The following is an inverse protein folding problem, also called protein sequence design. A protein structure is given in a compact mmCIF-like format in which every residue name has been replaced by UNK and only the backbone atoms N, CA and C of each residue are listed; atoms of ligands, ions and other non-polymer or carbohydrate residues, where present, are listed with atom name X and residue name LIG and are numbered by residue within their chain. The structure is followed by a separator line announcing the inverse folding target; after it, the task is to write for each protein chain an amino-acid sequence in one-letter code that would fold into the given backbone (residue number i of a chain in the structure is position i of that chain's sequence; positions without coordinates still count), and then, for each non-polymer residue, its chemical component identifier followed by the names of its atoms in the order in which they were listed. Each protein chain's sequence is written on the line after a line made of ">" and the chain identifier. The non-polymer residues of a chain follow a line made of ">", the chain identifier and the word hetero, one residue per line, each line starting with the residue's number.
data_IF_371019529837
#
_entry.id   IF_371019529837
#
_cell.length_a   1.000
_cell.length_b   1.000
_cell.length_c   1.000
_cell.angle_alpha   90.00
_cell.angle_beta   90.00
_cell.angle_gamma   90.00
#
_symmetry.space_group_name_H-M   'P 1'
#
loop_
_entity.id
_entity.type
_entity.pdbx_description
1 polymer ?
#
# COMPACT_ATOMS: atom_id res chain seq x y z
N UNK A 1 13.15 -17.39 -0.11
CA UNK A 1 12.38 -18.47 -0.18
C UNK A 1 12.52 -19.54 1.20
N UNK A 2 14.05 -19.84 0.87
CA UNK A 2 14.13 -20.69 1.52
C UNK A 2 13.73 -21.01 3.30
N UNK A 3 13.83 -19.32 3.67
CA UNK A 3 13.92 -19.51 4.92
C UNK A 3 12.53 -19.56 5.79
N UNK A 4 11.63 -19.32 4.80
CA UNK A 4 10.01 -19.25 5.23
C UNK A 4 9.24 -20.41 5.32
N UNK A 5 10.24 -21.42 4.44
CA UNK A 5 9.55 -22.38 3.94
C UNK A 5 9.85 -23.63 5.57
N UNK A 6 11.25 -23.03 6.06
CA UNK A 6 11.61 -23.70 7.32
C UNK A 6 10.85 -23.23 8.34
N UNK A 7 10.42 -21.99 8.21
CA UNK A 7 9.19 -21.24 9.54
C UNK A 7 7.81 -22.38 9.85
N UNK A 8 7.47 -23.36 9.07
CA UNK A 8 6.17 -24.24 8.97
C UNK A 8 6.76 -26.23 9.25
N UNK A 9 7.91 -25.77 9.73
CA UNK A 9 7.93 -27.37 10.08
C UNK A 9 7.41 -27.44 11.50
N UNK A 10 6.91 -28.31 11.60
CA UNK A 10 6.35 -28.83 12.90
C UNK A 10 7.38 -28.88 14.02
N UNK A 11 8.66 -28.70 14.15
CA UNK A 11 9.86 -29.29 15.58
C UNK A 11 9.81 -27.60 16.09
N UNK A 12 9.65 -27.29 17.11
CA UNK A 12 9.83 -26.55 18.22
C UNK A 12 9.71 -25.21 17.68
N UNK A 13 8.45 -24.75 16.87
CA UNK A 13 8.15 -23.53 16.93
C UNK A 13 8.30 -22.46 17.90
N UNK A 14 9.16 -21.78 18.46
CA UNK A 14 8.52 -20.77 19.13
C UNK A 14 7.57 -19.67 18.73
N UNK A 15 6.50 -19.81 19.56
CA UNK A 15 5.24 -18.82 19.24
C UNK A 15 5.25 -17.72 18.12
N UNK A 16 5.22 -17.46 16.93
CA UNK A 16 5.20 -16.44 16.15
C UNK A 16 4.60 -15.40 16.73
N UNK A 17 5.40 -14.28 16.69
CA UNK A 17 5.25 -12.96 16.83
C UNK A 17 4.62 -11.72 15.94
N UNK A 18 3.88 -11.04 15.87
CA UNK A 18 3.51 -9.93 15.02
C UNK A 18 3.60 -8.46 15.07
N UNK A 19 4.63 -7.82 14.59
CA UNK A 19 4.30 -6.35 14.73
C UNK A 19 3.71 -5.72 13.41
N UNK A 20 2.81 -4.57 13.91
CA UNK A 20 1.98 -4.40 12.15
C UNK A 20 2.20 -2.58 12.58
N UNK A 21 3.28 -2.22 11.89
CA UNK A 21 3.20 -0.96 11.34
C UNK A 21 1.84 0.02 11.00
N UNK A 22 1.15 0.53 11.45
CA UNK A 22 -0.06 1.47 11.23
C UNK A 22 -0.05 2.85 11.38
N UNK A 23 -0.80 3.42 10.71
CA UNK A 23 -1.39 4.84 10.45
C UNK A 23 -1.64 5.14 12.10
N UNK A 24 -1.57 6.14 12.79
CA UNK A 24 -2.60 6.42 13.56
C UNK A 24 -3.59 7.12 13.32
N UNK A 25 -4.72 6.34 13.62
CA UNK A 25 -5.84 6.61 13.35
C UNK A 25 -7.15 6.96 14.40
N UNK A 26 -8.06 7.61 14.72
CA UNK A 26 -8.90 7.80 15.99
C UNK A 26 -9.72 6.07 15.79
N UNK A 27 -9.93 5.75 17.18
CA UNK A 27 -10.20 4.35 17.81
C UNK A 27 -11.54 3.81 16.81
N UNK A 28 -12.46 4.64 16.28
CA UNK A 28 -13.79 4.43 15.83
C UNK A 28 -13.46 3.75 13.94
N UNK A 29 -12.45 4.48 14.20
CA UNK A 29 -11.75 3.97 12.02
C UNK A 29 -11.20 3.08 12.02
N UNK A 30 -10.12 2.03 12.82
CA UNK A 30 -9.18 1.16 13.05
C UNK A 30 -9.71 0.00 12.88
N UNK A 31 -10.86 -0.34 12.24
CA UNK A 31 -11.50 -1.65 12.10
C UNK A 31 -9.96 -2.69 11.80
N UNK A 32 -9.35 -2.40 10.75
CA UNK A 32 -8.20 -3.43 10.46
C UNK A 32 -7.64 -3.75 11.49
N UNK A 33 -6.79 -3.25 12.06
CA UNK A 33 -6.39 -3.18 13.53
C UNK A 33 -7.29 -3.93 14.57
N UNK A 34 -8.45 -3.81 14.87
CA UNK A 34 -9.41 -4.92 15.68
C UNK A 34 -9.43 -6.07 15.10
N UNK A 35 -9.33 -6.24 13.75
CA UNK A 35 -9.91 -8.04 12.71
C UNK A 35 -8.23 -8.42 13.18
N UNK A 36 -7.82 -7.71 13.24
CA UNK A 36 -5.95 -8.11 13.29
C UNK A 36 -5.92 -8.51 14.81
N UNK A 37 -6.08 -7.53 15.56
CA UNK A 37 -5.92 -7.95 16.97
C UNK A 37 -7.10 -9.33 17.32
N UNK A 38 -8.02 -9.24 16.62
CA UNK A 38 -9.18 -10.23 17.22
C UNK A 38 -8.43 -12.04 16.18
N UNK A 39 -8.14 -12.24 15.39
CA UNK A 39 -7.11 -12.88 14.88
C UNK A 39 -6.31 -13.25 15.76
N UNK A 40 -5.37 -12.70 15.56
CA UNK A 40 -4.24 -13.05 16.59
C UNK A 40 -4.22 -13.62 17.73
N UNK A 41 -5.34 -12.95 18.75
CA UNK A 41 -6.08 -13.62 19.84
C UNK A 41 -6.29 -14.94 19.82
N UNK A 42 -6.94 -15.74 18.59
CA UNK A 42 -8.21 -16.39 18.22
C UNK A 42 -6.56 -17.93 17.90
N UNK A 43 -5.78 -16.90 17.47
CA UNK A 43 -4.76 -17.85 17.36
C UNK A 43 -3.18 -18.01 18.35
N UNK A 44 -3.34 -17.32 19.01
CA UNK A 44 -2.10 -17.50 20.36
C UNK A 44 -1.09 -16.54 19.49
N UNK A 45 -1.14 -15.83 19.11
CA UNK A 45 0.12 -14.95 18.45
C UNK A 45 -0.02 -13.63 19.31
N UNK A 46 1.09 -13.64 19.77
CA UNK A 46 1.34 -12.34 20.24
C UNK A 46 1.30 -11.09 19.06
N UNK A 47 0.57 -10.02 19.15
CA UNK A 47 0.47 -9.41 18.02
C UNK A 47 0.58 -7.90 18.80
N UNK A 48 1.91 -6.64 18.05
CA UNK A 48 1.85 -5.70 18.32
C UNK A 48 1.47 -4.39 17.64
N UNK A 49 0.62 -3.82 18.34
CA UNK A 49 0.41 -2.41 16.95
C UNK A 49 0.87 -1.15 17.24
N UNK A 50 2.16 -0.85 16.42
CA UNK A 50 2.54 0.80 16.55
C UNK A 50 2.37 1.36 15.66
N UNK A 51 2.07 2.52 16.27
CA UNK A 51 1.37 3.71 15.80
C UNK A 51 2.79 5.15 15.04
N UNK A 52 3.31 4.44 13.67
CA UNK A 52 3.77 5.26 13.34
C UNK A 52 4.60 6.69 13.37
N UNK A 53 3.51 7.82 13.85
CA UNK A 53 3.33 9.18 14.33
C UNK A 53 4.01 9.05 15.43
N UNK A 54 3.55 8.16 16.59
CA UNK A 54 3.39 8.15 18.20
C UNK A 54 4.08 7.00 18.56
N UNK A 55 5.54 6.51 18.12
CA UNK A 55 6.01 5.61 18.28
C UNK A 55 7.71 5.50 18.34
N UNK A 56 8.62 4.95 18.61
CA UNK A 56 10.06 5.04 18.83
C UNK A 56 10.29 3.55 19.14
N UNK A 57 11.69 3.41 18.92
CA UNK A 57 12.49 2.17 19.46
C UNK A 57 13.36 2.70 19.84
N UNK A 58 13.81 1.81 21.33
CA UNK A 58 15.02 1.38 22.10
C UNK A 58 15.69 0.28 21.88
N UNK A 59 16.95 0.37 22.59
CA UNK A 59 17.36 -1.16 22.62
C UNK A 59 17.40 -1.55 23.80
N UNK A 60 17.60 -2.91 24.42
CA UNK A 60 17.55 -3.53 26.05
C UNK A 60 19.13 -3.49 25.72
N UNK A 61 19.76 -4.19 26.91
CA UNK A 61 20.98 -4.13 27.01
C UNK A 61 21.61 -5.63 26.39
N UNK A 62 20.64 -6.68 25.86
CA UNK A 62 21.28 -7.68 24.95
C UNK A 62 21.30 -7.03 23.16
N UNK A 63 21.04 -5.66 23.13
CA UNK A 63 20.87 -5.34 21.47
C UNK A 63 19.40 -5.49 20.94
N UNK A 64 18.59 -6.25 21.18
CA UNK A 64 17.72 -6.18 21.12
C UNK A 64 16.87 -4.90 20.96
N UNK A 65 15.93 -4.66 19.91
CA UNK A 65 14.85 -3.72 19.23
C UNK A 65 13.92 -3.71 20.98
N UNK A 66 13.54 -2.95 21.12
CA UNK A 66 11.81 -2.20 21.93
C UNK A 66 11.02 -1.37 21.29
N UNK A 67 9.64 -1.82 20.84
CA UNK A 67 8.95 -0.89 20.08
C UNK A 67 7.90 -0.34 21.46
N UNK A 68 7.97 0.96 21.58
CA UNK A 68 7.18 1.77 22.17
C UNK A 68 5.98 2.44 21.43
N UNK A 69 5.00 2.70 21.74
CA UNK A 69 3.88 3.64 21.43
C UNK A 69 3.96 5.28 23.11
N UNK A 70 3.36 6.12 22.57
CA UNK A 70 3.48 7.30 23.01
C UNK A 70 1.84 6.84 24.06
N UNK A 71 1.38 6.71 25.15
CA UNK A 71 0.22 6.85 25.00
C UNK A 71 -0.62 8.37 25.19
N UNK A 72 -2.07 7.88 24.09
CA UNK A 72 -2.52 9.28 24.08
C UNK A 72 -1.86 10.28 23.86
N UNK A 73 -1.02 9.99 22.78
CA UNK A 73 0.15 11.32 21.98
C UNK A 73 -0.86 12.35 21.42
N UNK A 74 -2.29 12.06 20.71
CA UNK A 74 -3.03 12.80 20.08
C UNK A 74 -3.41 13.69 21.19
N UNK A 75 -4.18 13.61 22.18
CA UNK A 75 -4.69 13.96 23.24
C UNK A 75 -3.95 14.66 23.68
N UNK A 76 -2.78 14.55 24.11
CA UNK A 76 -1.64 15.14 24.96
C UNK A 76 -0.79 16.30 24.94
N UNK A 77 -0.28 15.92 23.02
CA UNK A 77 -0.15 17.06 21.86
C UNK A 77 -0.60 17.78 21.51
N UNK A 78 -2.05 18.40 21.62
CA UNK A 78 -3.08 18.93 21.24
C UNK A 78 -2.73 20.37 22.25
N UNK A 79 -2.31 21.89 21.24
CA UNK A 79 -1.66 22.78 22.16
C UNK A 79 -0.59 22.81 22.67
N UNK A 80 0.47 22.07 22.21
CA UNK A 80 1.16 21.50 23.31
C UNK A 80 2.81 22.32 22.23
N UNK A 81 3.68 23.22 22.95
CA UNK A 81 4.82 23.52 21.96
C UNK A 81 5.94 23.15 22.12
N UNK A 82 6.83 23.30 21.33
CA UNK A 82 8.20 22.32 21.56
C UNK A 82 9.08 22.87 22.34
N UNK A 83 9.62 21.90 23.65
CA UNK A 83 10.37 22.21 24.79
C UNK A 83 9.45 21.94 25.92
N UNK A 84 7.36 21.71 25.72
CA UNK A 84 6.72 21.51 26.96
C UNK A 84 6.89 20.01 27.55
N UNK A 85 6.78 19.55 28.76
CA UNK A 85 6.78 18.55 29.22
C UNK A 85 6.03 17.22 28.72
N UNK A 86 6.78 16.22 28.36
CA UNK A 86 5.97 15.75 27.48
C UNK A 86 5.66 14.34 27.69
N UNK A 87 4.77 13.42 27.53
CA UNK A 87 4.43 12.31 27.64
C UNK A 87 4.64 11.37 27.87
N UNK A 88 3.75 10.22 29.02
CA UNK A 88 4.35 8.98 29.53
C UNK A 88 4.25 8.02 28.25
N UNK A 89 5.63 7.40 27.92
CA UNK A 89 5.21 6.69 27.45
C UNK A 89 5.10 4.98 28.12
N UNK A 90 4.91 4.00 27.33
CA UNK A 90 4.64 2.23 27.62
C UNK A 90 6.12 2.01 27.94
N UNK A 91 6.11 2.51 29.66
CA UNK A 91 7.63 2.15 30.40
C UNK A 91 7.86 0.32 29.85
N UNK A 92 7.27 -0.42 29.76
CA UNK A 92 7.77 -1.86 29.43
C UNK A 92 8.21 -2.11 27.93
N UNK A 93 7.50 -1.40 26.89
CA UNK A 93 8.25 -1.51 25.20
C UNK A 93 7.24 -3.02 25.23
N UNK A 94 7.37 -3.22 24.01
CA UNK A 94 7.56 -4.77 23.26
C UNK A 94 8.88 -4.99 22.51
N UNK A 95 9.26 -6.14 23.32
CA UNK A 95 10.81 -6.10 22.95
C UNK A 95 10.44 -7.48 21.29
N UNK A 96 11.43 -6.66 20.46
CA UNK A 96 11.39 -7.66 18.85
C UNK A 96 12.34 -8.46 19.11
N UNK A 97 11.90 -9.98 18.75
CA UNK A 97 12.86 -10.83 18.66
C UNK A 97 12.80 -11.01 17.51
N UNK A 98 13.83 -11.26 16.14
CA UNK A 98 13.95 -11.28 14.91
C UNK A 98 14.20 -12.63 14.39
N UNK A 99 14.35 -14.02 15.47
CA UNK A 99 14.05 -15.29 15.04
C UNK A 99 12.56 -15.36 15.20
N UNK A 100 11.79 -14.97 15.55
CA UNK A 100 10.33 -15.14 15.40
C UNK A 100 9.20 -13.87 15.02
N UNK A 101 9.96 -13.06 15.01
CA UNK A 101 8.68 -11.57 14.68
C UNK A 101 8.94 -11.64 13.23
N UNK A 102 7.56 -10.96 12.68
CA UNK A 102 7.20 -10.54 11.06
C UNK A 102 6.64 -9.03 11.43
N UNK A 103 7.28 -8.63 10.53
CA UNK A 103 6.71 -7.01 10.53
C UNK A 103 5.73 -6.88 9.34
N UNK A 104 4.54 -6.71 9.50
CA UNK A 104 3.70 -5.93 8.65
C UNK A 104 3.49 -4.29 8.52
N UNK A 105 3.86 -3.96 7.28
CA UNK A 105 4.17 -2.42 7.09
C UNK A 105 2.64 -2.06 6.53
N UNK A 106 1.86 -1.41 6.91
CA UNK A 106 0.84 -1.37 6.68
C UNK A 106 0.10 0.27 6.02
N UNK A 107 1.49 0.79 6.11
CA UNK A 107 1.50 1.99 5.40
C UNK A 107 2.67 2.80 4.81
N UNK A 108 3.20 3.79 3.68
CA UNK A 108 4.01 4.04 3.15
C UNK A 108 4.55 5.52 3.72
N UNK A 109 4.36 5.98 4.75
CA UNK A 109 4.55 7.11 5.16
C UNK A 109 6.03 6.83 5.41
N UNK A 110 7.20 7.84 4.84
CA UNK A 110 8.48 7.67 5.15
C UNK A 110 8.75 7.19 6.51
N UNK A 111 8.48 7.81 7.47
CA UNK A 111 8.25 7.08 8.89
C UNK A 111 8.59 5.88 8.97
N UNK A 112 7.52 5.04 8.68
CA UNK A 112 6.66 3.71 8.76
C UNK A 112 8.02 2.87 7.90
N UNK A 113 8.86 3.31 6.49
CA UNK A 113 10.02 2.66 5.95
C UNK A 113 11.06 2.74 6.78
N UNK A 114 10.90 3.86 7.58
CA UNK A 114 12.45 4.17 8.44
C UNK A 114 12.14 2.73 9.67
N UNK A 115 11.48 2.73 9.92
CA UNK A 115 10.69 1.76 10.81
C UNK A 115 11.29 0.18 10.55
N UNK A 116 10.88 0.17 9.41
CA UNK A 116 10.99 -1.68 8.73
C UNK A 116 12.32 -1.89 8.45
N UNK A 117 12.91 -0.45 7.59
CA UNK A 117 14.40 -0.71 7.32
C UNK A 117 15.18 -1.12 8.68
N UNK A 118 14.87 -0.35 9.80
CA UNK A 118 15.29 -0.27 10.74
C UNK A 118 15.70 -2.04 11.55
N UNK A 119 14.47 -2.82 11.17
CA UNK A 119 14.02 -3.78 11.84
C UNK A 119 14.48 -4.78 11.01
N UNK A 120 14.19 -4.54 9.41
CA UNK A 120 15.18 -5.33 8.58
C UNK A 120 16.40 -5.44 8.87
N UNK A 121 17.17 -4.34 9.36
CA UNK A 121 18.66 -4.26 9.81
C UNK A 121 18.86 -5.17 10.74
N UNK A 122 18.05 -4.75 11.76
CA UNK A 122 18.00 -6.53 13.23
C UNK A 122 17.33 -7.73 12.67
N UNK A 123 17.54 -7.79 11.66
CA UNK A 123 17.20 -9.21 11.18
C UNK A 123 15.97 -9.44 10.91
N UNK A 124 14.84 -9.04 10.92
CA UNK A 124 13.38 -8.95 11.20
C UNK A 124 13.20 -8.87 9.40
N UNK A 125 11.61 -9.56 9.47
CA UNK A 125 11.27 -9.92 8.03
C UNK A 125 10.42 -9.14 8.06
N UNK A 126 10.42 -8.22 7.29
CA UNK A 126 9.17 -7.53 6.83
C UNK A 126 8.64 -7.50 5.47
N UNK A 127 7.03 -7.86 6.28
CA UNK A 127 5.98 -7.57 4.98
C UNK A 127 5.55 -6.29 4.56
N UNK A 128 5.35 -5.60 3.39
CA UNK A 128 6.39 -6.22 2.41
C UNK A 128 8.20 -4.47 2.17
N UNK A 129 8.57 -5.40 1.64
CA UNK A 129 10.11 -4.50 1.41
C UNK A 129 9.91 -3.11 1.20
N UNK A 130 10.74 -2.27 1.47
CA UNK A 130 10.93 -1.01 1.22
C UNK A 130 11.13 -1.09 -0.49
N UNK A 131 11.32 -1.61 -1.35
CA UNK A 131 11.63 -1.82 -2.80
C UNK A 131 9.82 -1.98 -3.30
N UNK A 132 9.35 -2.87 -2.40
CA UNK A 132 7.79 -2.70 -2.85
C UNK A 132 7.02 -2.41 -2.37
N UNK A 133 7.25 -1.23 -1.40
CA UNK A 133 6.27 -0.11 -1.09
C UNK A 133 6.67 0.48 -2.14
N UNK A 134 7.58 1.28 -2.53
CA UNK A 134 8.09 2.61 -3.24
C UNK A 134 7.70 2.25 -4.67
N UNK A 135 7.54 1.10 -5.09
CA UNK A 135 6.90 0.89 -6.56
C UNK A 135 5.65 0.62 -6.42
N UNK A 136 5.07 0.11 -5.21
CA UNK A 136 3.58 0.24 -5.53
C UNK A 136 3.11 1.74 -5.31
N UNK A 137 3.58 1.97 -4.39
CA UNK A 137 3.04 3.68 -3.95
C UNK A 137 3.35 4.89 -5.37
N UNK A 138 4.31 4.36 -6.50
CA UNK A 138 4.32 5.21 -7.26
C UNK A 138 3.45 4.33 -8.80
N UNK A 139 2.79 4.70 -9.04
CA UNK A 139 2.07 4.33 -9.84
C UNK A 139 2.59 4.53 -11.51
N UNK A 140 3.65 5.36 -11.77
CA UNK A 140 4.40 5.55 -12.89
C UNK A 140 5.77 4.00 -12.75
N UNK A 141 6.14 3.96 -11.45
CA UNK A 141 7.18 3.13 -11.22
C UNK A 141 6.31 1.52 -11.25
N UNK A 142 5.03 1.72 -11.04
CA UNK A 142 4.76 0.42 -11.18
C UNK A 142 4.10 -0.12 -12.61
N UNK A 143 4.03 1.32 -13.34
CA UNK A 143 3.67 0.49 -14.79
C UNK A 143 4.90 -0.02 -15.19
N UNK A 144 6.28 0.86 -15.77
CA UNK A 144 6.84 0.20 -15.76
C UNK A 144 7.76 -1.30 -15.06
N UNK A 145 7.50 -1.57 -13.74
CA UNK A 145 7.85 -2.48 -13.23
C UNK A 145 7.04 -3.68 -13.93
N UNK A 146 5.54 -3.74 -14.16
CA UNK A 146 4.60 -4.82 -14.45
C UNK A 146 5.12 -4.81 -15.85
N UNK A 147 5.23 -3.12 -17.05
CA UNK A 147 5.46 -3.75 -18.84
C UNK A 147 6.76 -4.67 -18.78
N UNK A 148 7.93 -4.35 -18.28
CA UNK A 148 9.38 -5.16 -18.16
C UNK A 148 8.76 -6.20 -18.13
N UNK A 149 8.02 -6.62 -17.42
CA UNK A 149 7.78 -8.25 -17.26
C UNK A 149 6.60 -8.77 -18.10
N UNK A 150 6.48 -7.98 -19.34
CA UNK A 150 4.98 -8.41 -20.26
C UNK A 150 4.02 -8.63 -20.06
N UNK A 151 3.52 -7.85 -18.54
CA UNK A 151 1.87 -7.65 -18.19
C UNK A 151 1.48 -7.36 -19.05
N UNK A 152 0.01 -7.32 -19.36
CA UNK A 152 -0.77 -6.60 -20.22
C UNK A 152 -1.25 -5.56 -19.13
N UNK A 153 -0.85 -4.04 -19.76
CA UNK A 153 -1.69 -2.85 -18.96
C UNK A 153 -2.10 -1.90 -19.55
N UNK A 154 -3.39 -1.12 -19.86
CA UNK A 154 -3.68 0.05 -20.18
C UNK A 154 -2.30 0.89 -20.83
N UNK A 155 -2.69 1.12 -21.84
CA UNK A 155 -1.55 2.54 -22.32
C UNK A 155 -1.38 3.43 -21.75
N UNK A 156 -0.28 3.73 -21.00
CA UNK A 156 0.03 4.83 -19.96
C UNK A 156 1.28 5.44 -20.30
N UNK A 157 1.08 6.89 -20.33
CA UNK A 157 2.32 7.58 -20.49
C UNK A 157 2.39 9.14 -19.43
N UNK A 158 3.78 9.52 -18.92
CA UNK A 158 3.73 10.47 -18.17
C UNK A 158 4.22 11.74 -18.66
N UNK A 159 3.40 12.72 -17.91
CA UNK A 159 2.73 13.96 -18.37
C UNK A 159 3.86 14.75 -17.29
N UNK A 160 5.72 15.74 -18.49
CA UNK A 160 5.98 16.49 -17.78
C UNK A 160 5.65 17.93 -17.54
N UNK A 161 5.52 18.54 -19.24
CA UNK A 161 5.42 19.82 -19.44
C UNK A 161 4.27 20.11 -20.83
N UNK A 162 3.46 21.02 -20.28
CA UNK A 162 2.46 21.65 -21.06
C UNK A 162 2.44 21.42 -22.61
N UNK A 163 3.59 22.12 -23.21
CA UNK A 163 4.30 22.16 -24.11
C UNK A 163 4.28 20.81 -25.09
N UNK A 164 4.53 19.98 -24.27
CA UNK A 164 5.07 18.59 -25.27
C UNK A 164 3.62 17.48 -25.13
N UNK A 165 2.67 18.20 -24.50
CA UNK A 165 1.30 17.32 -24.16
C UNK A 165 0.86 16.41 -25.27
N UNK A 166 1.03 16.88 -26.30
CA UNK A 166 0.51 16.10 -27.83
C UNK A 166 1.59 15.06 -27.77
N UNK A 167 2.59 14.77 -27.81
CA UNK A 167 3.24 13.55 -27.43
C UNK A 167 3.42 12.79 -26.19
N UNK A 168 2.57 12.44 -25.23
CA UNK A 168 2.23 11.16 -24.53
C UNK A 168 0.83 11.13 -25.21
N UNK A 169 -0.01 11.59 -25.34
CA UNK A 169 -1.57 11.51 -25.96
C UNK A 169 -1.16 10.76 -26.94
N UNK A 170 -0.31 11.23 -27.91
CA UNK A 170 -0.21 9.82 -29.00
C UNK A 170 0.45 8.52 -28.53
N UNK A 171 0.95 8.48 -27.95
CA UNK A 171 1.63 7.23 -27.26
C UNK A 171 0.59 5.97 -26.34
N UNK A 172 -0.30 6.89 -25.89
CA UNK A 172 -2.08 5.82 -25.54
C UNK A 172 -3.20 6.02 -26.51
N UNK A 173 -2.40 6.30 -28.17
CA UNK A 173 -3.50 6.35 -28.98
C UNK A 173 -4.06 7.66 -29.20
N UNK A 174 -4.36 8.97 -29.07
CA UNK A 174 -4.86 9.82 -29.27
C UNK A 174 -5.98 9.74 -28.79
N UNK A 175 -7.01 9.45 -28.59
CA UNK A 175 -7.96 9.34 -28.16
C UNK A 175 -8.90 9.74 -26.48
N UNK A 176 -10.25 10.34 -26.62
CA UNK A 176 -10.26 10.62 -26.11
C UNK A 176 -11.86 9.82 -26.03
N UNK A 177 -12.40 9.56 -24.32
CA UNK A 177 -11.82 9.82 -23.40
C UNK A 177 -11.05 9.21 -22.52
N UNK A 178 -9.87 9.94 -21.58
CA UNK A 178 -8.97 9.26 -21.10
C UNK A 178 -8.58 9.59 -19.78
N UNK A 179 -7.73 8.62 -19.18
CA UNK A 179 -7.57 8.84 -17.78
C UNK A 179 -6.41 9.96 -17.55
N UNK A 180 -6.24 11.16 -16.42
CA UNK A 180 -5.22 11.32 -15.49
C UNK A 180 -5.17 10.75 -14.22
N UNK A 181 -4.04 10.35 -13.90
CA UNK A 181 -4.21 10.08 -12.46
C UNK A 181 -2.22 10.87 -11.93
N UNK A 182 -2.30 11.25 -10.43
CA UNK A 182 -0.98 12.00 -9.99
C UNK A 182 -0.27 10.32 -9.71
N UNK A 183 0.79 10.31 -9.79
CA UNK A 183 1.81 9.61 -9.71
C UNK A 183 1.86 8.99 -8.39
N UNK A 184 1.79 9.79 -7.42
CA UNK A 184 1.34 9.31 -6.00
C UNK A 184 0.11 9.35 -5.37
N UNK A 185 -0.93 9.09 -4.25
CA UNK A 185 -2.41 8.82 -3.96
C UNK A 185 -3.48 7.68 -4.20
N UNK A 186 -3.69 7.22 -3.18
CA UNK A 186 -4.54 6.50 -2.74
C UNK A 186 -5.93 6.32 -2.99
N UNK A 187 -6.68 5.45 -2.99
CA UNK A 187 -8.59 5.30 -3.05
C UNK A 187 -9.10 6.39 -3.65
N UNK A 188 -8.65 6.51 -5.20
CA UNK A 188 -9.34 6.93 -6.40
C UNK A 188 -8.98 8.88 -6.05
N UNK A 189 -8.45 8.98 -5.07
CA UNK A 189 -7.90 10.57 -5.22
C UNK A 189 -6.73 10.83 -6.25
N UNK A 190 -6.94 11.68 -7.07
CA UNK A 190 -5.96 12.48 -7.98
C UNK A 190 -6.22 11.70 -9.29
N UNK A 191 -7.45 10.90 -9.44
CA UNK A 191 -8.19 10.12 -10.86
C UNK A 191 -8.99 11.15 -11.15
N UNK A 192 -8.93 11.37 -12.57
CA UNK A 192 -9.72 12.69 -13.52
C UNK A 192 -10.12 11.76 -14.55
N UNK A 193 -11.20 11.67 -14.95
CA UNK A 193 -12.00 11.48 -16.24
C UNK A 193 -11.56 12.38 -16.99
N UNK A 194 -11.12 12.61 -18.08
CA UNK A 194 -10.46 13.70 -19.30
C UNK A 194 -11.42 13.68 -20.19
N UNK A 195 -12.41 14.25 -20.96
CA UNK A 195 -13.25 14.11 -22.45
C UNK A 195 -12.41 14.64 -23.37
N UNK A 196 -11.78 16.01 -23.31
CA UNK A 196 -11.17 16.59 -23.91
C UNK A 196 -9.82 17.83 -23.57
N UNK A 197 -9.12 18.22 -24.74
CA UNK A 197 -8.01 18.61 -24.48
C UNK A 197 -8.17 19.72 -23.58
N UNK A 198 -9.25 21.01 -23.25
CA UNK A 198 -9.17 21.70 -22.41
C UNK A 198 -9.11 20.99 -20.99
N UNK A 199 -10.27 19.98 -21.13
CA UNK A 199 -10.54 19.37 -19.41
C UNK A 199 -8.84 19.40 -19.25
N UNK A 200 -8.08 18.24 -19.63
CA UNK A 200 -6.85 17.96 -19.76
C UNK A 200 -6.03 19.00 -19.47
N UNK A 201 -5.81 20.25 -19.97
CA UNK A 201 -4.83 21.06 -19.74
C UNK A 201 -5.21 21.81 -18.70
N UNK A 202 -6.49 22.16 -17.98
CA UNK A 202 -6.55 23.16 -17.14
C UNK A 202 -6.80 22.30 -15.91
N UNK A 203 -6.61 20.67 -15.64
CA UNK A 203 -6.42 19.75 -14.68
C UNK A 203 -4.79 19.71 -14.41
N UNK A 204 -4.02 19.70 -15.35
CA UNK A 204 -2.98 19.54 -15.35
C UNK A 204 -2.24 21.27 -14.81
N UNK A 205 -3.08 22.03 -15.03
CA UNK A 205 -2.47 23.78 -14.94
C UNK A 205 -2.87 23.67 -13.39
N UNK A 206 -4.16 23.02 -12.48
CA UNK A 206 -4.58 22.56 -11.45
C UNK A 206 -3.94 22.29 -10.59
N UNK A 207 -3.35 21.08 -11.54
CA UNK A 207 -2.38 20.02 -10.21
C UNK A 207 -0.65 20.32 -9.88
N UNK A 208 -0.59 21.24 -11.30
CA UNK A 208 1.13 21.86 -10.78
C UNK A 208 0.90 23.36 -9.76
N UNK A 209 -0.37 23.98 -9.87
CA UNK A 209 0.21 25.04 -8.95
C UNK A 209 -0.52 24.80 -7.66
N UNK A 210 -1.20 23.29 -7.14
CA UNK A 210 -0.83 22.74 -5.98
C UNK A 210 0.19 22.07 -5.79
N UNK A 211 1.06 21.23 -6.45
CA UNK A 211 2.18 20.34 -6.34
C UNK A 211 3.03 20.73 -7.74
N UNK A 212 4.00 21.65 -7.71
CA UNK A 212 4.77 21.69 -9.01
C UNK A 212 5.20 20.55 -9.60
N UNK A 213 5.66 19.88 -8.01
CA UNK A 213 6.76 18.36 -8.48
C UNK A 213 6.11 17.32 -8.28
N UNK A 214 4.39 17.56 -8.76
CA UNK A 214 3.53 16.35 -8.87
C UNK A 214 3.48 15.58 -10.16
N UNK A 215 4.46 14.22 -9.70
CA UNK A 215 4.14 13.52 -11.18
C UNK A 215 2.55 13.32 -11.96
N UNK A 216 2.30 13.19 -13.12
CA UNK A 216 1.08 13.40 -13.68
C UNK A 216 0.96 12.50 -14.83
N UNK A 217 0.39 11.07 -14.55
CA UNK A 217 -0.01 9.97 -16.05
C UNK A 217 -1.24 10.38 -16.53
N UNK A 218 -1.16 10.08 -17.67
CA UNK A 218 -2.14 9.79 -18.84
C UNK A 218 -2.03 8.41 -19.56
N UNK A 219 -3.57 7.81 -19.38
CA UNK A 219 -3.75 6.25 -19.63
C UNK A 219 -4.95 6.43 -20.78
N UNK A 220 -5.42 5.39 -20.84
CA UNK A 220 -6.22 5.05 -22.16
C UNK A 220 -7.16 4.42 -21.39
N UNK A 221 -8.68 5.22 -21.46
CA UNK A 221 -9.90 4.56 -20.99
C UNK A 221 -10.69 3.59 -21.07
N UNK A 222 -10.29 2.58 -20.40
CA UNK A 222 -10.91 1.35 -20.62
C UNK A 222 -12.19 0.64 -19.72
N UNK A 223 -13.20 1.43 -20.46
CA UNK A 223 -14.87 1.43 -20.32
C UNK A 223 -15.07 -0.33 -19.64
N UNK A 224 -15.20 -0.50 -18.35
CA UNK A 224 -15.82 -1.70 -17.90
C UNK A 224 -16.69 -1.74 -16.81
N UNK A 225 -17.65 -2.89 -17.02
CA UNK A 225 -19.06 -2.85 -15.57
C UNK A 225 -17.88 -3.13 -14.08
N UNK A 226 -16.65 -3.19 -14.08
CA UNK A 226 -15.96 -3.77 -12.71
C UNK A 226 -14.40 -3.92 -12.87
N UNK A 227 -14.05 -3.74 -11.92
CA UNK A 227 -12.74 -4.55 -12.14
C UNK A 227 -12.37 -5.15 -11.01
N UNK A 228 -11.67 -6.28 -10.79
CA UNK A 228 -11.38 -7.07 -9.81
C UNK A 228 -10.04 -6.93 -8.73
N UNK A 229 -10.14 -6.96 -7.49
CA UNK A 229 -9.09 -7.70 -6.60
C UNK A 229 -8.40 -8.89 -6.35
N UNK A 230 -7.65 -8.96 -6.42
CA UNK A 230 -6.83 -10.33 -6.20
C UNK A 230 -5.61 -9.63 -5.17
N UNK A 231 -5.85 -10.59 -3.79
CA UNK A 231 -4.79 -10.77 -2.81
C UNK A 231 -3.74 -11.75 -3.00
N UNK A 232 -2.58 -11.54 -3.49
CA UNK A 232 -1.46 -12.05 -3.39
C UNK A 232 -0.92 -12.56 -2.33
N UNK A 233 -0.06 -13.40 -1.60
CA UNK A 233 0.54 -13.51 -0.61
C UNK A 233 1.16 -14.68 -1.21
N UNK A 234 2.62 -14.51 -1.17
CA UNK A 234 3.62 -15.47 -1.14
C UNK A 234 3.57 -16.06 -2.20
N UNK A 235 2.90 -15.65 -3.38
CA UNK A 235 3.20 -16.33 -4.91
C UNK A 235 1.78 -17.01 -4.77
N UNK A 236 0.80 -16.98 -3.95
CA UNK A 236 -0.35 -17.48 -4.23
C UNK A 236 -2.00 -16.44 -3.87
N UNK A 237 -2.82 -17.16 -4.86
CA UNK A 237 -3.95 -15.89 -4.79
C UNK A 237 -5.11 -16.52 -3.67
N UNK A 238 -4.89 -15.55 -2.39
CA UNK A 238 -5.98 -15.79 -1.37
C UNK A 238 -6.94 -15.38 -0.77
N UNK A 239 -7.03 -14.52 -1.65
CA UNK A 239 -8.19 -13.74 -1.71
C UNK A 239 -8.76 -12.64 -2.82
N UNK A 240 -9.93 -12.62 -3.28
CA UNK A 240 -10.51 -12.24 -4.56
C UNK A 240 -11.62 -11.65 -4.27
N UNK A 241 -11.99 -10.78 -4.83
CA UNK A 241 -13.18 -9.65 -4.97
C UNK A 241 -13.42 -8.92 -6.50
N UNK A 242 -14.43 -8.72 -7.09
CA UNK A 242 -15.22 -8.05 -8.12
C UNK A 242 -15.81 -7.08 -7.12
N UNK A 243 -15.42 -5.39 -7.95
CA UNK A 243 -15.89 -4.52 -7.37
C UNK A 243 -16.35 -3.58 -8.76
N UNK A 244 -18.28 -4.09 -8.54
CA UNK A 244 -18.70 -2.79 -9.39
C UNK A 244 -18.63 -1.90 -9.69
N UNK A 245 -18.38 -0.89 -10.60
CA UNK A 245 -18.19 0.15 -11.25
C UNK A 245 -19.68 1.40 -11.01
N UNK A 246 -19.88 2.40 -10.11
CA UNK A 246 -20.90 2.70 -9.08
C UNK A 246 -21.95 3.52 -10.64
N UNK A 247 -23.15 3.60 -10.58
CA UNK A 247 -23.62 4.52 -11.49
C UNK A 247 -23.61 5.96 -11.44
N UNK A 248 -22.91 6.67 -12.43
CA UNK A 248 -22.79 7.74 -12.52
C UNK A 248 -20.99 8.09 -12.34
N UNK A 249 -20.27 7.25 -11.94
CA UNK A 249 -18.78 7.29 -12.09
C UNK A 249 -17.86 6.65 -13.04
N UNK A 250 -16.98 6.22 -12.90
CA UNK A 250 -16.15 5.34 -13.88
C UNK A 250 -15.06 4.73 -12.71
N UNK A 251 -14.99 4.93 -12.02
CA UNK A 251 -14.32 4.52 -10.64
C UNK A 251 -15.14 3.05 -9.68
N UNK A 252 -14.51 2.06 -9.67
CA UNK A 252 -14.96 0.56 -8.58
C UNK A 252 -14.33 1.00 -7.64
N UNK A 253 -13.84 1.66 -6.92
CA UNK A 253 -13.40 1.69 -5.27
C UNK A 253 -14.68 1.30 -4.14
N UNK A 254 -14.26 0.49 -3.52
CA UNK A 254 -14.74 0.41 -2.15
C UNK A 254 -15.20 1.85 -1.37
N UNK A 255 -14.34 2.30 -1.00
CA UNK A 255 -14.08 3.80 -0.32
C UNK A 255 -15.17 4.61 -1.13
N UNK A 256 -15.53 4.76 -2.05
CA UNK A 256 -16.80 5.24 -3.12
C UNK A 256 -17.95 4.79 -2.94
N UNK A 257 -18.12 3.57 -2.30
CA UNK A 257 -19.70 3.26 -1.86
C UNK A 257 -19.34 1.65 -2.72
N UNK A 258 -18.91 1.07 -3.34
CA UNK A 258 -18.60 -0.31 -3.98
C UNK A 258 -19.01 -1.28 -3.39
N UNK A 259 -20.31 -2.37 -3.80
CA UNK A 259 -20.01 -3.29 -3.22
C UNK A 259 -19.46 -4.50 -3.31
N UNK A 260 -18.15 -4.96 -2.90
CA UNK A 260 -17.86 -6.07 -3.28
C UNK A 260 -18.34 -7.25 -3.67
N UNK A 261 -18.25 -8.03 -4.47
CA UNK A 261 -18.77 -9.44 -4.78
C UNK A 261 -17.67 -10.89 -4.76
N UNK A 262 -18.10 -11.86 -4.87
CA UNK A 262 -17.27 -13.01 -4.59
C UNK A 262 -16.91 -13.15 -6.38
N UNK A 263 -16.23 -13.60 -6.80
CA UNK A 263 -15.37 -13.50 -8.27
C UNK A 263 -14.59 -15.16 -7.77
N UNK A 264 -14.76 -15.98 -9.40
CA UNK A 264 -13.97 -16.68 -9.59
C UNK A 264 -12.55 -16.53 -10.58
N UNK A 265 -11.55 -16.62 -10.40
CA UNK A 265 -10.31 -15.99 -11.23
C UNK A 265 -10.08 -17.62 -12.15
N UNK A 266 -9.77 -17.23 -13.45
CA UNK A 266 -9.47 -18.33 -14.62
C UNK A 266 -8.07 -18.36 -13.99
N UNK A 267 -7.44 -20.02 -14.77
CA UNK A 267 -6.01 -20.02 -14.54
C UNK A 267 -4.73 -19.21 -14.88
N UNK A 268 -5.53 -18.70 -16.14
CA UNK A 268 -4.24 -17.11 -16.97
C UNK A 268 -4.65 -15.91 -15.93
N UNK A 269 -5.91 -15.66 -15.35
CA UNK A 269 -5.93 -14.38 -14.15
C UNK A 269 -5.22 -14.43 -12.84
N UNK A 270 -4.99 -16.01 -12.52
CA UNK A 270 -4.20 -15.90 -11.43
C UNK A 270 -2.83 -16.39 -11.44
N UNK A 271 -2.54 -16.69 -12.72
CA UNK A 271 -0.87 -16.44 -13.41
C UNK A 271 -0.78 -15.03 -13.43
N UNK A 272 -1.42 -14.28 -14.06
CA UNK A 272 -1.04 -12.76 -14.37
C UNK A 272 -0.78 -12.61 -13.10
N UNK A 273 -1.77 -12.09 -11.91
CA UNK A 273 -1.84 -11.98 -10.59
C UNK A 273 -0.75 -12.21 -9.93
N UNK A 274 -0.05 -13.39 -10.13
CA UNK A 274 1.24 -14.20 -9.19
C UNK A 274 2.39 -13.23 -9.74
N UNK A 275 2.26 -13.13 -11.15
CA UNK A 275 3.56 -12.89 -12.24
C UNK A 275 3.66 -11.53 -11.50
N UNK A 276 2.13 -10.49 -11.21
CA UNK A 276 2.67 -8.90 -10.81
C UNK A 276 2.87 -8.32 -9.71
N UNK A 277 2.95 -9.79 -8.60
CA UNK A 277 3.34 -9.75 -7.40
C UNK A 277 4.80 -9.94 -7.37
N UNK A 278 5.06 -10.79 -8.54
CA UNK A 278 6.81 -11.16 -8.43
C UNK A 278 7.04 -9.87 -9.00
N UNK A 279 6.82 -9.16 -10.03
CA UNK A 279 7.20 -7.91 -10.69
C UNK A 279 7.45 -6.79 -9.88
N UNK A 280 6.97 -6.64 -8.97
CA UNK A 280 7.54 -5.68 -7.66
C UNK A 280 7.58 -6.18 -6.34
N UNK A 281 8.42 -7.46 -6.32
CA UNK A 281 8.85 -8.74 -5.46
C UNK A 281 7.86 -8.06 -4.55
N UNK A 282 6.94 -8.35 -4.15
CA UNK A 282 5.62 -8.21 -2.94
C UNK A 282 5.72 -9.68 -2.70
N UNK A 283 5.91 -9.63 -1.46
CA UNK A 283 5.41 -10.62 -0.48
C UNK A 283 3.67 -11.06 -0.09
N UNK A 284 3.39 -9.56 0.12
CA UNK A 284 1.47 -9.54 0.04
C UNK A 284 1.16 -8.33 -0.78
N UNK A 285 0.38 -8.36 -1.55
CA UNK A 285 -0.29 -7.61 -2.27
C UNK A 285 -1.02 -7.64 -2.82
N UNK A 286 -2.01 -6.33 -2.81
CA UNK A 286 -3.45 -6.72 -4.03
C UNK A 286 -3.13 -6.05 -5.11
N UNK A 287 -3.48 -6.98 -6.33
CA UNK A 287 -3.83 -6.80 -7.62
C UNK A 287 -4.85 -6.27 -8.11
N UNK A 288 -4.65 -5.41 -8.72
CA UNK A 288 -6.04 -4.51 -8.86
C UNK A 288 -6.06 -4.64 -10.68
N UNK A 289 -7.16 -5.48 -11.35
CA UNK A 289 -6.96 -5.70 -12.59
C UNK A 289 -8.59 -5.36 -13.60
N UNK A 290 -8.52 -5.21 -14.55
CA UNK A 290 -9.74 -5.20 -15.30
C UNK A 290 -9.45 -6.84 -16.58
N UNK A 291 -10.53 -7.48 -16.10
CA UNK A 291 -10.68 -8.74 -17.17
C UNK A 291 -11.43 -8.18 -18.23
N UNK A 292 -10.13 -9.34 -19.19
CA UNK A 292 -10.43 -8.93 -20.63
C UNK A 292 -11.45 -10.35 -21.47
#
# INVERSE_FOLDING_TARGET
>A
MEKFKSFITEEEAKPYRVLVLKRDVPDDTNKTGDSLEKQANKMGIDLYQMEVESSYFTTNEKGNLVAHNYENFRERTKGLSFGDEVIKHDKKGWEVNPENTICFVRVTLGRAIRFAEQLRIHGVTTVNSRYTNLICDDKWLNYLALKKDGLRQPKTAILTHEENINIPISEIGGKYPMILKTAQGTQGVGVVFIDSYQTLVGTMQLIKKIDEDMGILIQEYIKTPFDVRAHVLNGEVVAKLKRPVISGDFRSNISQGSEPQKIELTDLEKSECIKAAKSVKGMWVGVDFIPS
#
